data_IF_618755464913
#
_entry.id   IF_618755464913
#
_cell.length_a   1.000
_cell.length_b   1.000
_cell.length_c   1.000
_cell.angle_alpha   90.00
_cell.angle_beta   90.00
_cell.angle_gamma   90.00
#
_symmetry.space_group_name_H-M   'P 1'
#
loop_
_entity.id
_entity.type
_entity.pdbx_description
1 polymer ?
#
# COMPACT_ATOMS: atom_id res chain seq x y z
N UNK A 1 6.49 -14.11 8.17
CA UNK A 1 4.87 -13.77 7.52
C UNK A 1 4.54 -15.73 6.94
N UNK A 2 5.09 -15.94 6.34
CA UNK A 2 5.06 -16.87 5.55
C UNK A 2 4.50 -18.20 6.53
N UNK A 3 5.06 -18.52 7.47
CA UNK A 3 4.56 -19.34 8.66
C UNK A 3 3.24 -19.00 9.31
N UNK A 4 3.58 -17.74 9.75
CA UNK A 4 1.86 -16.92 10.37
C UNK A 4 0.47 -17.74 9.30
N UNK A 5 0.98 -17.17 8.05
CA UNK A 5 -0.46 -17.57 7.25
C UNK A 5 -0.46 -18.81 7.36
N UNK A 6 0.71 -19.69 7.47
CA UNK A 6 0.73 -20.75 7.07
C UNK A 6 -0.50 -21.97 8.21
N UNK A 7 0.27 -21.51 9.46
CA UNK A 7 -0.22 -21.62 10.81
C UNK A 7 -2.48 -21.43 10.89
N UNK A 8 -2.14 -20.52 10.39
CA UNK A 8 -3.76 -19.69 10.03
C UNK A 8 -4.44 -20.48 9.36
N UNK A 9 -3.67 -20.64 8.18
CA UNK A 9 -4.49 -21.75 7.21
C UNK A 9 -4.58 -22.49 7.60
N UNK A 10 -3.99 -23.33 8.70
CA UNK A 10 -3.88 -25.13 9.27
C UNK A 10 -4.85 -25.02 10.21
N UNK A 11 -5.19 -23.90 10.41
CA UNK A 11 -6.48 -24.28 11.17
C UNK A 11 -7.52 -23.64 11.00
N UNK A 12 -8.05 -23.84 9.69
CA UNK A 12 -8.57 -23.68 8.69
C UNK A 12 -8.93 -22.20 8.67
N UNK A 13 -8.43 -20.95 8.66
CA UNK A 13 -8.71 -19.89 8.07
C UNK A 13 -8.63 -19.52 6.50
N UNK A 14 -10.15 -19.14 5.92
CA UNK A 14 -10.56 -19.19 4.72
C UNK A 14 -9.32 -18.05 3.93
N UNK A 15 -9.05 -17.98 2.76
CA UNK A 15 -7.88 -17.54 1.55
C UNK A 15 -8.60 -15.84 2.21
N UNK A 16 -9.95 -15.96 1.82
CA UNK A 16 -10.61 -14.42 1.66
C UNK A 16 -9.60 -13.59 3.36
N UNK A 17 -9.83 -13.98 4.01
CA UNK A 17 -9.74 -13.50 5.82
C UNK A 17 -8.05 -13.20 5.61
N UNK A 18 -7.15 -13.76 5.04
CA UNK A 18 -5.88 -13.60 5.07
C UNK A 18 -6.06 -12.59 3.66
N UNK A 19 -6.62 -12.61 2.73
CA UNK A 19 -6.82 -11.24 1.55
C UNK A 19 -7.29 -9.91 2.25
N UNK A 20 -8.25 -10.24 2.58
CA UNK A 20 -8.80 -9.04 3.60
C UNK A 20 -7.62 -8.10 4.34
N UNK A 21 -7.07 -9.05 5.31
CA UNK A 21 -6.00 -8.30 6.17
C UNK A 21 -5.35 -7.98 5.06
N UNK A 22 -4.23 -8.45 4.67
CA UNK A 22 -3.23 -7.81 3.47
C UNK A 22 -3.64 -6.62 3.17
N UNK A 23 -4.89 -6.90 1.99
CA UNK A 23 -5.94 -5.84 1.29
C UNK A 23 -5.67 -4.23 2.70
N UNK A 24 -6.80 -4.52 3.98
CA UNK A 24 -6.46 -3.83 4.69
C UNK A 24 -5.47 -2.98 5.22
N UNK A 25 -4.33 -3.61 5.13
CA UNK A 25 -2.98 -3.22 5.75
C UNK A 25 -2.54 -2.56 4.43
N UNK A 26 -2.61 -2.92 3.48
CA UNK A 26 -1.70 -2.14 1.94
C UNK A 26 -2.74 -0.89 1.57
N UNK A 27 -3.96 -0.97 2.08
CA UNK A 27 -5.09 0.22 1.43
C UNK A 27 -4.35 1.76 2.85
N UNK A 28 -4.39 1.05 4.04
CA UNK A 28 -4.28 1.88 5.11
C UNK A 28 -2.76 2.60 5.03
N UNK A 29 -1.73 1.44 4.90
CA UNK A 29 -0.31 2.05 4.35
C UNK A 29 -0.75 3.13 3.20
N UNK A 30 -1.40 2.97 2.16
CA UNK A 30 -1.36 3.66 0.68
C UNK A 30 -1.60 4.83 0.94
N UNK A 31 -3.11 4.79 1.47
CA UNK A 31 -3.84 5.87 2.00
C UNK A 31 -2.68 7.31 3.19
N UNK A 32 -2.19 6.64 4.25
CA UNK A 32 -1.55 7.32 5.06
C UNK A 32 -0.22 8.22 4.47
N UNK A 33 0.46 7.34 3.38
CA UNK A 33 1.62 7.69 2.46
C UNK A 33 1.02 8.39 1.63
N UNK A 34 0.19 8.79 1.15
CA UNK A 34 -0.49 9.43 0.30
C UNK A 34 -1.25 11.20 0.78
N UNK A 35 -1.49 10.67 1.50
CA UNK A 35 -2.06 12.20 2.22
C UNK A 35 -0.49 12.52 3.09
N UNK A 36 0.28 11.89 3.66
CA UNK A 36 1.27 12.77 3.54
C UNK A 36 2.50 13.24 2.81
N UNK A 37 2.62 12.49 1.69
CA UNK A 37 2.65 12.74 0.35
C UNK A 37 2.23 14.11 -0.09
N UNK A 38 0.95 14.48 -0.15
CA UNK A 38 0.62 15.40 -0.71
C UNK A 38 0.75 16.54 0.39
N UNK A 39 0.67 16.24 2.05
CA UNK A 39 1.34 17.18 2.52
C UNK A 39 2.53 18.06 2.43
N UNK A 40 3.39 16.98 2.35
CA UNK A 40 5.22 17.54 2.13
C UNK A 40 5.22 18.04 0.91
N UNK A 41 4.59 17.22 -0.07
CA UNK A 41 4.68 17.86 -1.67
C UNK A 41 4.10 19.65 -1.73
N UNK A 42 3.07 19.49 -0.90
CA UNK A 42 2.72 20.84 -1.45
C UNK A 42 3.23 22.03 -0.31
N UNK A 43 4.06 21.22 0.92
CA UNK A 43 5.01 22.15 1.81
C UNK A 43 6.47 22.45 1.29
N UNK A 44 6.90 21.39 0.13
CA UNK A 44 8.11 21.61 -0.48
C UNK A 44 8.18 22.95 -1.53
N UNK A 45 7.13 21.96 -2.22
CA UNK A 45 6.57 23.45 -3.59
C UNK A 45 6.22 25.08 -3.22
N UNK A 46 5.68 24.65 -1.99
CA UNK A 46 5.34 26.56 -1.58
C UNK A 46 6.94 27.14 -0.91
N UNK A 47 7.62 26.26 -0.03
CA UNK A 47 8.81 26.60 0.07
C UNK A 47 9.89 27.12 -0.95
N UNK A 48 10.05 25.67 -2.11
CA UNK A 48 10.53 26.32 -3.38
C UNK A 48 10.35 27.66 -3.82
N UNK A 49 8.83 27.68 -4.24
CA UNK A 49 8.31 29.02 -5.31
C UNK A 49 8.85 29.99 -4.27
N UNK A 50 8.26 30.00 -2.84
CA UNK A 50 9.22 31.35 -2.49
C UNK A 50 10.88 31.53 -2.21
N UNK A 51 11.39 30.73 -2.17
CA UNK A 51 13.01 31.11 -2.59
C UNK A 51 13.55 31.27 -3.93
N UNK A 52 12.55 30.54 -5.20
CA UNK A 52 12.76 31.17 -6.41
C UNK A 52 12.27 32.53 -6.81
N UNK A 53 11.23 32.91 -5.90
CA UNK A 53 10.59 34.34 -6.70
C UNK A 53 9.31 33.69 -7.36
N UNK A 54 8.38 32.34 -8.10
CA UNK A 54 7.95 32.49 -9.05
C UNK A 54 6.08 32.41 -8.12
N UNK A 55 5.39 31.64 -8.95
CA UNK A 55 3.89 32.33 -8.60
C UNK A 55 4.06 30.42 -8.02
N UNK A 56 3.82 30.18 -6.87
CA UNK A 56 2.80 28.86 -6.21
C UNK A 56 1.82 28.65 -7.00
N UNK A 57 1.90 27.77 -7.94
CA UNK A 57 0.46 26.63 -7.95
C UNK A 57 1.01 25.06 -8.09
N UNK A 58 -0.49 25.11 -7.41
CA UNK A 58 -1.03 23.75 -6.96
C UNK A 58 -2.04 23.07 -8.02
N UNK A 59 -1.82 22.65 -8.80
CA UNK A 59 -3.00 22.25 -9.66
C UNK A 59 -3.79 21.19 -9.29
N UNK A 60 -5.08 21.38 -9.28
CA UNK A 60 -5.71 20.18 -8.52
C UNK A 60 -5.50 18.41 -9.15
N UNK A 61 -5.25 18.46 -10.82
CA UNK A 61 -5.51 17.44 -11.40
C UNK A 61 -4.01 16.90 -11.22
N UNK A 62 -3.22 17.65 -11.05
CA UNK A 62 -1.21 17.34 -10.30
C UNK A 62 -1.28 16.35 -9.44
N UNK A 63 -2.08 16.59 -8.12
CA UNK A 63 -2.27 16.30 -7.11
C UNK A 63 -3.08 15.01 -7.12
N UNK A 64 -4.00 14.75 -7.73
CA UNK A 64 -4.83 13.43 -7.92
C UNK A 64 -4.60 12.53 -8.90
N UNK A 65 -3.54 13.16 -9.92
CA UNK A 65 -2.95 12.02 -10.33
C UNK A 65 -2.16 11.29 -9.97
N UNK A 66 -1.08 12.59 -8.99
CA UNK A 66 -0.30 11.86 -7.98
C UNK A 66 -0.94 10.87 -7.05
N UNK A 67 -1.56 11.54 -6.91
CA UNK A 67 -2.85 10.59 -5.36
C UNK A 67 -3.32 9.36 -5.96
N UNK A 68 -3.59 8.82 -7.30
CA UNK A 68 -4.23 8.05 -8.11
C UNK A 68 -3.39 7.23 -8.32
N UNK A 69 -1.72 7.57 -8.53
CA UNK A 69 -0.48 6.89 -8.86
C UNK A 69 -0.43 6.33 -7.34
N UNK A 70 0.01 6.56 -6.19
CA UNK A 70 0.22 6.36 -5.14
C UNK A 70 -0.46 5.32 -4.61
N UNK A 71 -1.72 5.86 -4.94
CA UNK A 71 -2.84 4.20 -4.38
C UNK A 71 -2.72 3.19 -5.18
N UNK A 72 -2.66 3.37 -6.44
CA UNK A 72 -2.41 2.25 -7.41
C UNK A 72 -1.66 1.37 -7.67
N UNK A 73 -0.57 2.14 -6.82
CA UNK A 73 0.99 1.43 -6.78
C UNK A 73 0.56 0.81 -5.55
N UNK A 74 0.43 1.06 -4.39
CA UNK A 74 -0.23 0.42 -2.99
C UNK A 74 -1.04 -0.62 -2.80
N UNK A 75 -2.40 -0.84 -3.89
CA UNK A 75 -3.18 -1.42 -4.35
C UNK A 75 -2.41 -2.77 -4.93
N UNK A 76 -1.24 -2.57 -6.11
CA UNK A 76 -0.97 -3.74 -6.79
C UNK A 76 0.29 -4.22 -5.77
N UNK A 77 0.84 -3.21 -5.12
CA UNK A 77 1.62 -4.41 -3.99
C UNK A 77 1.11 -4.91 -2.91
N UNK A 78 0.07 -4.74 -2.18
CA UNK A 78 -0.96 -5.23 -1.76
C UNK A 78 -1.47 -6.48 -2.39
N UNK A 79 -2.59 -5.96 -3.04
CA UNK A 79 -3.05 -7.13 -3.70
C UNK A 79 -2.14 -8.66 -4.19
N UNK A 80 -1.20 -8.41 -5.05
CA UNK A 80 -0.68 -9.69 -5.55
C UNK A 80 0.33 -10.43 -4.62
N UNK A 81 0.73 -10.14 -3.86
CA UNK A 81 1.27 -11.03 -2.52
C UNK A 81 0.43 -11.63 -1.80
N UNK A 82 -0.84 -10.69 -1.65
CA UNK A 82 -1.91 -11.35 -0.63
C UNK A 82 -2.38 -12.14 -1.55
N UNK A 83 -2.65 -12.34 -3.00
CA UNK A 83 -3.24 -13.16 -3.79
C UNK A 83 -1.79 -14.58 -3.75
N UNK A 84 -0.65 -14.21 -3.65
CA UNK A 84 0.08 -15.37 -3.87
C UNK A 84 0.04 -16.10 -2.59
N UNK A 85 -0.09 -15.32 -1.68
CA UNK A 85 -0.15 -16.46 0.21
C UNK A 85 -1.03 -16.81 0.06
N UNK A 86 -2.37 -16.28 -0.33
CA UNK A 86 -3.66 -17.23 0.08
C UNK A 86 -3.38 -18.49 -0.43
N UNK A 87 -2.71 -18.90 -1.97
CA UNK A 87 -2.72 -20.13 -2.69
C UNK A 87 -1.37 -20.77 -2.13
N UNK A 88 -0.88 -20.46 -1.30
CA UNK A 88 0.58 -21.27 -0.76
C UNK A 88 -0.10 -22.45 0.32
N UNK A 89 0.49 -23.99 -0.17
CA UNK A 89 -0.35 -25.16 0.80
C UNK A 89 0.42 -24.68 2.03
N UNK A 90 -1.06 -25.28 2.73
CA UNK A 90 -0.14 -25.14 4.14
C UNK A 90 0.58 -25.93 4.89
N UNK A 91 0.55 -27.29 3.96
CA UNK A 91 1.76 -28.45 4.10
C UNK A 91 3.02 -28.10 3.43
N UNK A 92 3.17 -26.98 2.57
CA UNK A 92 4.40 -26.70 2.30
C UNK A 92 5.07 -25.63 3.12
N UNK A 93 4.39 -24.59 3.20
CA UNK A 93 4.45 -23.59 4.42
C UNK A 93 5.35 -24.20 5.94
N UNK A 94 4.74 -25.52 6.19
CA UNK A 94 4.56 -25.82 7.74
C UNK A 94 6.09 -26.61 7.10
N UNK A 95 6.36 -27.10 6.38
CA UNK A 95 7.61 -28.24 6.14
C UNK A 95 9.01 -27.40 4.88
N UNK A 96 8.78 -25.34 5.00
CA UNK A 96 10.29 -24.73 5.37
C UNK A 96 10.40 -24.53 6.21
N UNK A 97 11.06 -26.01 7.09
CA UNK A 97 12.01 -26.19 8.07
C UNK A 97 12.03 -27.66 7.59
#
# INVERSE_FOLDING_TARGET
RTREIGIRKAIGARQINILFQFLVEAVTLSCSGGFIGIALGVLISAIAANALGVPFAAPFFGIAAGFCVAVGVGLISGVYPAYKAARVDPIVSLRYE
#
